data_IF_892065845249
#
_entry.id   IF_892065845249
#
_cell.length_a   1.000
_cell.length_b   1.000
_cell.length_c   1.000
_cell.angle_alpha   90.00
_cell.angle_beta   90.00
_cell.angle_gamma   90.00
#
_symmetry.space_group_name_H-M   'P 1'
#
loop_
_entity.id
_entity.type
_entity.pdbx_description
1 polymer ?
#
# COMPACT_ATOMS: atom_id res chain seq x y z
N UNK A 1 -4.78 9.14 -2.91
CA UNK A 1 -5.41 11.42 -3.94
C UNK A 1 -4.92 11.73 -2.96
N UNK A 2 -4.74 11.67 -1.75
CA UNK A 2 -3.82 13.01 -1.09
C UNK A 2 -2.65 13.11 -0.64
N UNK A 3 -2.45 11.71 -0.50
CA UNK A 3 -0.70 11.06 0.22
C UNK A 3 -1.36 11.68 1.91
N UNK A 4 -2.27 10.88 2.55
CA UNK A 4 -2.66 10.79 3.96
C UNK A 4 -1.96 9.59 4.17
N UNK A 5 -1.68 9.61 5.73
CA UNK A 5 -0.72 8.45 6.70
C UNK A 5 -1.97 7.55 6.56
N UNK A 6 -2.28 6.36 5.80
CA UNK A 6 -3.35 5.59 5.94
C UNK A 6 -3.05 4.56 7.76
N UNK A 7 -2.09 4.39 7.74
CA UNK A 7 -1.90 3.72 9.31
C UNK A 7 -2.70 3.97 10.25
N UNK A 8 -3.08 5.51 10.18
CA UNK A 8 -3.72 6.00 11.37
C UNK A 8 -5.39 6.15 10.74
N UNK A 9 -6.15 5.37 9.36
CA UNK A 9 -6.97 5.17 9.34
C UNK A 9 -7.71 4.16 9.25
N UNK A 10 -6.89 3.27 9.75
CA UNK A 10 -7.23 1.55 9.32
C UNK A 10 -8.60 0.97 10.45
N UNK A 11 -9.13 1.66 11.23
CA UNK A 11 -10.43 1.31 11.82
C UNK A 11 -11.17 2.05 10.85
N UNK A 12 -11.39 2.73 9.87
CA UNK A 12 -12.05 3.53 8.93
C UNK A 12 -11.48 3.15 7.53
N UNK A 13 -12.27 1.86 7.12
CA UNK A 13 -11.89 1.38 6.23
C UNK A 13 -12.18 2.20 4.37
N UNK A 14 -13.77 2.54 4.57
CA UNK A 14 -14.17 3.36 3.79
C UNK A 14 -13.23 4.81 3.79
N UNK A 15 -12.49 4.91 4.39
CA UNK A 15 -11.47 6.16 4.10
C UNK A 15 -10.76 5.74 3.57
N UNK A 16 -10.01 4.27 3.69
CA UNK A 16 -8.45 3.95 3.11
C UNK A 16 -9.56 3.17 1.20
N UNK A 17 -10.02 2.67 1.06
CA UNK A 17 -10.91 2.40 0.14
C UNK A 17 -11.02 3.77 -0.99
N UNK A 18 -11.33 4.64 -0.11
CA UNK A 18 -11.82 6.22 -1.45
C UNK A 18 -10.40 6.35 -1.38
N UNK A 19 -9.21 6.33 -0.55
CA UNK A 19 -7.88 6.88 -0.66
C UNK A 19 -7.03 6.21 -2.20
N UNK A 20 -7.39 5.13 -2.18
CA UNK A 20 -7.40 4.07 -2.56
C UNK A 20 -7.29 3.94 -4.13
N UNK A 21 -8.90 4.05 -3.94
CA UNK A 21 -9.87 4.16 -5.47
C UNK A 21 -9.55 4.93 -6.16
N UNK A 22 -9.71 6.78 -4.75
CA UNK A 22 -9.16 7.83 -5.65
C UNK A 22 -8.05 7.94 -6.55
N UNK A 23 -7.02 7.18 -5.79
CA UNK A 23 -5.32 6.92 -6.78
C UNK A 23 -5.54 6.52 -8.04
N UNK A 24 -6.42 5.19 -8.16
CA UNK A 24 -6.21 4.42 -9.14
C UNK A 24 -7.05 5.26 -10.42
N UNK A 25 -7.96 5.86 -10.00
CA UNK A 25 -9.25 6.80 -10.79
C UNK A 25 -8.62 7.84 -11.11
N UNK A 26 -7.16 8.87 -10.73
CA UNK A 26 -6.58 9.36 -11.21
C UNK A 26 -4.94 8.64 -11.79
N UNK A 27 -4.37 7.62 -11.75
CA UNK A 27 -3.38 7.41 -12.27
C UNK A 27 -3.92 6.69 -14.16
N UNK A 28 -5.19 6.27 -13.74
CA UNK A 28 -6.23 5.83 -15.12
C UNK A 28 -6.59 6.41 -15.73
N UNK A 29 -6.66 7.81 -15.17
CA UNK A 29 -7.66 8.78 -16.07
C UNK A 29 -6.12 9.81 -16.74
N UNK A 30 -4.41 9.64 -16.15
CA UNK A 30 -3.49 9.89 -16.61
C UNK A 30 -2.47 9.14 -17.97
N UNK A 31 -2.63 7.92 -17.42
CA UNK A 31 -1.52 6.70 -17.94
C UNK A 31 -2.43 5.96 -18.55
N UNK A 32 -4.18 6.00 -18.44
CA UNK A 32 -4.66 4.45 -19.46
C UNK A 32 -4.54 3.56 -18.93
N UNK A 33 -3.90 3.00 -18.11
CA UNK A 33 -3.27 1.68 -17.50
C UNK A 33 -4.08 1.47 -16.29
N UNK A 34 -3.63 0.64 -15.87
CA UNK A 34 -3.79 0.06 -14.06
C UNK A 34 -3.18 -0.60 -14.20
N UNK A 35 -2.32 0.62 -12.47
CA UNK A 35 -1.03 0.23 -12.31
C UNK A 35 -0.89 -1.52 -11.56
N UNK A 36 1.10 -1.65 -11.24
CA UNK A 36 0.84 -2.95 -10.88
C UNK A 36 1.18 -2.75 -9.56
N UNK A 37 1.24 -1.81 -9.31
CA UNK A 37 2.03 -1.49 -7.98
C UNK A 37 1.55 0.00 -6.94
N UNK A 38 1.67 0.20 -5.76
CA UNK A 38 1.48 1.36 -4.62
C UNK A 38 2.47 1.76 -3.86
N UNK A 39 2.55 2.94 -4.25
CA UNK A 39 3.42 4.10 -3.38
C UNK A 39 2.50 4.27 -1.86
N UNK A 40 3.43 3.38 -0.70
CA UNK A 40 2.59 4.39 0.28
C UNK A 40 2.80 5.33 0.58
N UNK A 41 2.04 6.65 1.18
CA UNK A 41 2.12 7.84 1.75
C UNK A 41 3.24 7.62 2.89
N UNK A 42 4.47 8.26 3.00
CA UNK A 42 5.52 8.28 3.57
C UNK A 42 6.11 6.42 4.37
N UNK A 43 5.61 5.45 3.20
CA UNK A 43 6.27 4.17 3.18
C UNK A 43 5.34 3.57 4.45
N UNK A 44 4.15 4.41 5.04
CA UNK A 44 3.30 3.83 6.10
C UNK A 44 2.50 2.83 5.99
N UNK A 45 2.79 1.59 6.63
CA UNK A 45 2.31 -0.31 6.46
C UNK A 45 1.90 -0.35 8.54
N UNK A 46 1.16 -1.18 7.85
CA UNK A 46 0.08 -1.75 9.07
C UNK A 46 -0.41 -3.01 8.50
N UNK A 47 -0.34 -3.83 9.21
CA UNK A 47 -1.28 -5.36 9.28
C UNK A 47 -2.63 -5.17 8.78
N UNK A 48 -3.15 -5.67 7.65
CA UNK A 48 -4.35 -5.68 6.78
C UNK A 48 -4.08 -4.55 5.75
N UNK A 49 -3.91 -3.96 5.59
CA UNK A 49 -3.56 -2.98 4.48
C UNK A 49 -3.52 -3.59 3.22
N UNK A 50 -2.57 -4.59 2.99
CA UNK A 50 -2.24 -5.61 2.55
C UNK A 50 -3.95 -6.17 1.44
N UNK A 51 -4.51 -6.19 2.25
CA UNK A 51 -5.97 -7.17 1.90
C UNK A 51 -6.31 -5.70 1.24
N UNK A 52 -6.60 -4.79 1.49
CA UNK A 52 -7.20 -3.63 1.11
C UNK A 52 -6.32 -3.36 -0.50
N UNK A 53 -5.41 -3.65 -0.28
CA UNK A 53 -4.94 -3.04 -1.77
C UNK A 53 -4.69 -3.99 -2.79
N UNK A 54 -4.46 -5.64 -1.83
CA UNK A 54 -4.67 -6.74 -3.24
C UNK A 54 -6.30 -6.50 -3.66
N UNK A 55 -7.18 -6.71 -3.04
CA UNK A 55 -8.89 -6.21 -3.27
C UNK A 55 -8.88 -5.42 -4.36
N UNK A 56 -7.91 -4.28 -4.84
CA UNK A 56 -7.70 -3.13 -6.22
C UNK A 56 -7.41 -4.09 -7.16
N UNK A 57 -6.26 -5.34 -7.17
CA UNK A 57 -5.90 -6.26 -7.86
C UNK A 57 -4.01 -5.20 -7.85
N UNK A 58 -3.43 -4.81 -6.58
CA UNK A 58 -2.32 -4.43 -6.95
C UNK A 58 -1.26 -5.39 -6.24
N UNK A 59 -0.66 -5.52 -6.81
CA UNK A 59 0.69 -6.88 -6.99
C UNK A 59 1.57 -6.39 -6.02
N UNK A 60 2.65 -4.96 -5.80
CA UNK A 60 2.84 -4.98 -4.42
C UNK A 60 2.58 -3.92 -3.65
N UNK A 61 3.58 -3.43 -3.21
CA UNK A 61 3.57 -1.68 -2.16
C UNK A 61 4.85 -1.54 -1.77
N UNK A 62 5.79 -0.49 -1.48
CA UNK A 62 7.06 -0.15 -0.62
C UNK A 62 6.69 0.17 0.06
N UNK A 63 7.32 -0.64 0.96
CA UNK A 63 7.36 -0.10 2.78
C UNK A 63 9.16 0.13 3.21
N UNK A 64 8.47 0.42 4.34
CA UNK A 64 10.11 0.83 5.48
C UNK A 64 10.94 -0.37 6.05
N UNK A 65 12.14 -0.26 5.41
CA UNK A 65 13.11 -1.68 5.68
C UNK A 65 12.75 -2.17 7.36
N UNK A 66 12.48 -1.16 8.50
CA UNK A 66 11.96 -1.90 9.91
C UNK A 66 11.14 -2.71 9.54
N UNK A 67 9.93 -2.26 8.69
CA UNK A 67 8.31 -3.31 8.53
C UNK A 67 8.55 -4.53 7.80
N UNK A 68 9.92 -4.69 7.30
CA UNK A 68 10.14 -5.77 7.04
C UNK A 68 11.42 -6.62 8.12
N UNK A 69 12.47 -6.22 8.59
CA UNK A 69 13.42 -6.44 9.44
C UNK A 69 12.62 -6.95 11.00
N UNK A 70 11.63 -6.15 11.30
CA UNK A 70 11.12 -6.67 12.73
C UNK A 70 9.35 -7.24 12.06
N UNK A 71 9.38 -7.92 10.68
CA UNK A 71 8.18 -8.73 10.76
C UNK A 71 8.20 -9.95 11.21
N UNK A 72 6.96 -9.96 11.59
CA UNK A 72 6.74 -11.62 12.40
C UNK A 72 5.79 -12.87 11.53
N UNK A 73 6.59 -13.67 10.35
CA UNK A 73 7.68 -14.23 10.64
C UNK A 73 9.11 -13.08 10.44
N UNK A 74 9.94 -13.28 10.51
CA UNK A 74 11.53 -12.70 9.90
C UNK A 74 11.37 -12.84 8.39
N UNK A 75 11.74 -11.82 8.20
CA UNK A 75 12.20 -12.13 6.42
C UNK A 75 13.51 -13.11 6.21
N UNK A 76 13.33 -13.86 5.76
CA UNK A 76 14.31 -14.91 5.41
C UNK A 76 15.74 -14.16 4.41
N UNK A 77 15.20 -12.77 3.93
CA UNK A 77 16.65 -12.86 2.90
C UNK A 77 16.55 -11.35 3.08
N UNK A 78 16.18 -10.76 4.41
CA UNK A 78 16.23 -9.39 4.56
C UNK A 78 15.68 -8.15 3.49
N UNK A 79 16.13 -7.65 3.25
CA UNK A 79 16.12 -6.20 2.37
C UNK A 79 16.42 -7.00 0.76
N UNK A 80 17.10 -7.96 0.90
CA UNK A 80 17.73 -7.71 -0.68
C UNK A 80 17.00 -8.91 -1.87
N UNK A 81 15.71 -9.17 -0.99
CA UNK A 81 14.54 -9.77 -1.98
C UNK A 81 13.30 -9.71 -1.52
N UNK A 82 12.34 -9.05 -2.50
CA UNK A 82 10.87 -9.51 -2.31
C UNK A 82 10.47 -10.95 -1.62
#
# INVERSE_FOLDING_TARGET
ATNCFLPHYIDLKEAIHAQVEAGLIAHKSFFNLAPEGFWLPNLGYTPGLEHILRSYGLNYAIIETHGLLFSTPPSKNGIFSP
#
